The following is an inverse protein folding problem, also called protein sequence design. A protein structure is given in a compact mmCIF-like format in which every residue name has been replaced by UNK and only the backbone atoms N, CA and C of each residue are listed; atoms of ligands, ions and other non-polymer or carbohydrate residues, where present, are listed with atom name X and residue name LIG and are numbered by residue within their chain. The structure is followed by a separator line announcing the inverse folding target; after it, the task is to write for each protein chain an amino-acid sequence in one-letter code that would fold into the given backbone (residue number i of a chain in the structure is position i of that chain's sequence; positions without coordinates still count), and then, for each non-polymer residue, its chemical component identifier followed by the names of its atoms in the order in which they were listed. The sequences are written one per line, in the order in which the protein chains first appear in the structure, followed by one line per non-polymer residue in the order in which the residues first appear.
data_IF_603872174753
#
_entry.id   IF_603872174753
#
_cell.length_a   1.000
_cell.length_b   1.000
_cell.length_c   1.000
_cell.angle_alpha   90.00
_cell.angle_beta   90.00
_cell.angle_gamma   90.00
#
_symmetry.space_group_name_H-M   'P 1'
#
loop_
_entity.id
_entity.type
_entity.pdbx_description
1 polymer ?
#
# COMPACT_ATOMS: atom_id res chain seq x y z
N UNK A 1 -14.59 33.92 48.84
CA UNK A 1 -14.15 32.62 48.12
C UNK A 1 -15.03 31.84 47.29
N UNK A 2 -15.26 32.01 46.22
CA UNK A 2 -16.43 30.97 45.37
C UNK A 2 -15.47 29.89 45.16
N UNK A 3 -15.74 28.81 45.27
CA UNK A 3 -15.69 27.37 45.14
C UNK A 3 -15.40 27.24 43.82
N UNK A 4 -14.12 27.20 43.08
CA UNK A 4 -13.50 26.40 41.73
C UNK A 4 -14.17 24.75 41.68
N UNK A 5 -15.45 24.62 41.28
CA UNK A 5 -15.79 23.66 40.69
C UNK A 5 -15.24 23.04 39.32
N UNK A 6 -13.66 22.36 39.22
CA UNK A 6 -13.58 22.38 38.01
C UNK A 6 -14.33 21.02 37.29
N UNK A 7 -15.19 21.46 36.41
CA UNK A 7 -16.08 20.93 35.31
C UNK A 7 -15.00 19.48 34.47
N UNK A 8 -14.76 18.31 35.21
CA UNK A 8 -13.91 17.73 34.50
C UNK A 8 -14.78 17.29 33.33
N UNK A 9 -14.09 18.14 31.91
CA UNK A 9 -14.63 17.25 31.14
C UNK A 9 -14.81 15.81 30.73
N UNK A 10 -15.77 15.41 30.44
CA UNK A 10 -15.86 14.12 30.66
C UNK A 10 -15.34 13.83 29.39
N UNK A 11 -14.66 12.66 29.41
CA UNK A 11 -13.87 12.62 27.45
C UNK A 11 -15.12 11.61 27.12
N UNK A 12 -15.79 11.70 26.12
CA UNK A 12 -16.46 10.62 25.43
C UNK A 12 -16.40 9.17 25.55
N UNK A 13 -17.02 8.50 26.07
CA UNK A 13 -16.77 7.16 25.87
C UNK A 13 -16.96 7.01 24.58
N UNK A 14 -15.77 6.54 23.40
CA UNK A 14 -16.49 5.67 22.65
C UNK A 14 -16.21 4.45 22.66
N UNK A 15 -17.10 3.81 21.51
CA UNK A 15 -16.86 2.47 21.37
C UNK A 15 -15.35 2.28 20.73
N UNK A 16 -14.55 1.44 21.90
CA UNK A 16 -12.46 1.42 21.42
C UNK A 16 -12.41 0.82 19.80
N UNK A 17 -11.90 1.07 19.50
CA UNK A 17 -11.49 0.51 17.85
C UNK A 17 -11.14 -1.18 17.85
N UNK A 18 -11.03 -1.44 18.98
CA UNK A 18 -10.44 -2.70 19.56
C UNK A 18 -11.66 -3.65 19.33
N UNK A 19 -13.08 -2.81 19.30
CA UNK A 19 -14.22 -3.79 19.26
C UNK A 19 -14.33 -3.85 17.61
N UNK A 20 -13.79 -3.80 16.95
CA UNK A 20 -13.90 -3.66 15.37
C UNK A 20 -12.35 -4.45 14.76
N UNK A 21 -11.80 -4.47 15.36
CA UNK A 21 -10.66 -5.49 15.06
C UNK A 21 -10.55 -7.05 16.03
N UNK A 22 -9.89 -8.09 14.96
CA UNK A 22 -9.52 -9.22 15.20
C UNK A 22 -8.51 -9.79 14.67
N UNK A 23 -7.34 -10.05 15.49
CA UNK A 23 -6.31 -9.80 15.62
C UNK A 23 -5.55 -11.30 14.92
N UNK A 24 -4.86 -11.46 14.18
CA UNK A 24 -4.56 -12.74 13.49
C UNK A 24 -3.46 -13.25 14.19
N UNK A 25 -3.73 -14.92 14.80
CA UNK A 25 -2.96 -15.41 15.50
C UNK A 25 -3.45 -15.25 16.95
N UNK A 26 -4.30 -14.87 17.66
CA UNK A 26 -4.88 -14.13 19.01
C UNK A 26 -4.70 -13.31 19.67
N UNK A 27 -3.49 -12.01 19.06
CA UNK A 27 -2.92 -10.94 19.67
C UNK A 27 -2.22 -10.52 18.62
N UNK A 28 -2.43 -8.94 19.05
CA UNK A 28 -1.46 -7.91 17.98
C UNK A 28 0.35 -7.89 18.10
N UNK A 29 0.85 -8.99 19.18
CA UNK A 29 2.56 -9.18 19.00
C UNK A 29 2.47 -10.32 17.90
N UNK A 30 1.60 -11.45 17.62
CA UNK A 30 1.29 -12.41 16.88
C UNK A 30 1.44 -12.22 15.62
N UNK A 31 0.37 -10.87 15.11
CA UNK A 31 0.12 -10.83 13.77
C UNK A 31 1.36 -9.71 13.32
N UNK A 32 1.86 -8.75 14.04
CA UNK A 32 2.81 -8.17 13.80
C UNK A 32 4.11 -8.51 13.38
N UNK A 33 4.58 -9.61 14.34
CA UNK A 33 5.67 -10.49 13.80
C UNK A 33 5.24 -11.42 12.46
N UNK A 34 4.00 -11.74 11.91
CA UNK A 34 3.28 -12.51 11.12
C UNK A 34 3.77 -11.47 9.92
N UNK A 35 2.86 -10.12 10.49
CA UNK A 35 3.37 -8.83 8.96
C UNK A 35 4.36 -8.73 8.47
N UNK A 36 5.60 -8.64 9.78
CA UNK A 36 7.30 -8.08 9.35
C UNK A 36 7.46 -9.77 8.23
N UNK A 37 7.26 -10.80 8.52
CA UNK A 37 7.71 -11.79 7.68
C UNK A 37 7.16 -11.47 6.22
N UNK A 38 5.83 -11.02 6.75
CA UNK A 38 5.25 -10.84 4.96
C UNK A 38 5.41 -9.77 4.39
N UNK A 39 6.17 -8.67 5.17
CA UNK A 39 6.72 -7.47 4.42
C UNK A 39 8.19 -7.52 3.96
N UNK A 40 8.87 -8.80 4.70
CA UNK A 40 9.84 -9.44 3.90
C UNK A 40 10.00 -10.19 2.46
N UNK A 41 9.30 -11.18 2.72
CA UNK A 41 8.47 -11.90 1.51
C UNK A 41 7.91 -10.82 0.10
N UNK A 42 7.30 -9.68 0.61
CA UNK A 42 6.96 -8.71 -0.86
C UNK A 42 8.39 -8.08 -0.94
N UNK A 43 9.31 -7.82 -0.37
CA UNK A 43 10.69 -7.47 -0.59
C UNK A 43 11.21 -7.98 -2.06
N UNK A 44 11.07 -9.70 -2.06
CA UNK A 44 11.44 -10.72 -2.62
C UNK A 44 10.57 -10.30 -4.19
N UNK A 45 9.33 -9.98 -3.84
CA UNK A 45 8.35 -9.86 -5.33
C UNK A 45 9.30 -8.66 -5.88
N UNK A 46 9.17 -7.37 -5.22
CA UNK A 46 10.23 -6.09 -5.88
C UNK A 46 11.05 -6.61 -6.61
N UNK A 47 11.95 -7.59 -5.92
CA UNK A 47 12.99 -7.86 -6.90
C UNK A 47 12.91 -8.78 -8.02
N UNK A 48 11.55 -9.72 -7.76
CA UNK A 48 11.84 -10.50 -9.01
C UNK A 48 11.23 -9.62 -10.32
N UNK A 49 10.12 -8.82 -9.60
CA UNK A 49 9.95 -7.92 -11.26
C UNK A 49 10.96 -6.64 -11.39
N UNK A 50 11.83 -6.64 -11.06
CA UNK A 50 12.97 -5.27 -11.10
C UNK A 50 13.84 -6.22 -12.17
N UNK A 51 14.37 -7.36 -12.03
CA UNK A 51 14.69 -8.62 -12.80
C UNK A 51 14.06 -8.91 -13.83
N UNK A 52 12.90 -9.54 -13.83
CA UNK A 52 11.94 -9.73 -15.05
C UNK A 52 11.85 -8.44 -16.06
N UNK A 53 11.74 -6.94 -15.63
CA UNK A 53 11.63 -5.79 -16.21
C UNK A 53 12.91 -5.67 -16.78
N UNK A 54 14.09 -6.00 -16.16
CA UNK A 54 14.87 -5.38 -16.58
C UNK A 54 15.68 -3.91 -15.83
N UNK A 55 14.88 -3.18 -14.96
CA UNK A 55 14.60 -2.31 -14.66
C UNK A 55 15.96 -1.39 -13.99
N UNK A 56 16.94 -0.63 -14.18
CA UNK A 56 17.76 0.02 -13.55
C UNK A 56 18.11 -0.07 -12.24
N UNK A 57 16.98 0.76 -11.60
CA UNK A 57 16.27 1.12 -10.55
C UNK A 57 15.12 -0.08 -9.88
N UNK A 58 15.33 -0.22 -8.75
CA UNK A 58 14.24 -0.53 -8.03
C UNK A 58 12.92 0.26 -8.11
N UNK A 59 11.57 -0.26 -9.15
CA UNK A 59 10.52 0.70 -8.81
C UNK A 59 9.82 0.39 -7.28
N UNK A 60 8.40 0.84 -7.58
CA UNK A 60 7.25 0.23 -6.30
C UNK A 60 7.14 -1.28 -6.80
N UNK A 61 7.13 -1.52 -5.54
CA UNK A 61 6.47 -2.74 -5.57
C UNK A 61 5.15 -3.28 -6.88
N UNK A 62 4.28 -2.42 -6.33
CA UNK A 62 2.84 -2.37 -7.17
C UNK A 62 2.84 -0.66 -7.82
N UNK A 63 2.06 -0.25 -8.74
CA UNK A 63 1.78 1.21 -8.89
C UNK A 63 3.40 1.87 -9.25
N UNK A 64 4.28 0.89 -10.35
CA UNK A 64 5.49 1.48 -10.68
C UNK A 64 5.46 2.61 -11.32
N UNK A 65 4.57 3.14 -12.71
CA UNK A 65 4.01 3.68 -13.25
C UNK A 65 3.23 4.61 -13.13
N UNK A 66 3.62 6.17 -12.39
CA UNK A 66 2.75 7.42 -12.32
C UNK A 66 2.42 7.62 -14.21
N UNK A 67 0.99 7.86 -14.11
CA UNK A 67 0.45 8.75 -14.76
C UNK A 67 0.53 10.40 -14.73
N UNK A 68 0.10 11.03 -13.00
CA UNK A 68 0.03 12.42 -12.93
C UNK A 68 1.42 12.07 -11.00
N UNK A 69 1.91 13.26 -11.03
CA UNK A 69 2.22 13.63 -10.39
C UNK A 69 2.38 15.12 -9.90
N UNK A 70 1.58 15.49 -8.41
CA UNK A 70 1.54 17.41 -8.46
C UNK A 70 1.08 17.02 -6.95
N UNK A 71 1.95 18.86 -6.41
CA UNK A 71 2.15 18.92 -5.36
C UNK A 71 1.15 20.43 -5.29
N UNK A 72 0.18 21.01 -5.78
CA UNK A 72 -0.21 22.16 -5.76
C UNK A 72 -1.78 21.57 -5.57
N UNK A 73 -2.80 20.77 -5.62
CA UNK A 73 -3.62 19.85 -5.16
C UNK A 73 -4.05 20.27 -4.01
N UNK A 74 -5.70 20.21 -3.78
CA UNK A 74 -5.98 21.25 -2.56
C UNK A 74 -7.57 20.37 -2.30
N UNK A 75 -7.00 19.54 -1.15
CA UNK A 75 -8.37 18.89 -0.08
C UNK A 75 -9.43 19.98 0.49
N UNK A 76 -10.71 20.27 0.12
CA UNK A 76 -11.49 21.11 1.05
C UNK A 76 -12.83 20.46 1.54
N UNK A 77 -12.62 20.44 2.48
CA UNK A 77 -14.38 20.02 3.35
C UNK A 77 -15.17 20.65 2.91
N UNK A 78 -16.46 20.23 2.70
CA UNK A 78 -18.06 20.92 2.67
C UNK A 78 -17.98 21.75 3.73
N UNK A 79 -18.89 23.16 3.18
CA UNK A 79 -19.47 23.63 3.97
C UNK A 79 -20.67 23.20 5.27
N UNK A 80 -21.52 22.19 4.36
CA UNK A 80 -22.56 20.79 4.75
C UNK A 80 -21.78 19.83 5.19
N UNK A 81 -20.22 19.82 5.96
CA UNK A 81 -20.01 18.37 6.70
C UNK A 81 -20.85 17.77 7.73
N UNK A 82 -21.70 16.69 7.38
CA UNK A 82 -22.31 15.94 8.61
C UNK A 82 -21.23 16.48 10.12
N UNK A 83 -22.33 16.87 11.00
CA UNK A 83 -21.91 16.90 12.28
C UNK A 83 -20.87 16.22 12.94
N UNK A 84 -21.61 14.78 12.52
CA UNK A 84 -20.85 12.95 12.99
C UNK A 84 -19.49 13.11 12.19
N UNK A 85 -19.43 13.78 11.27
CA UNK A 85 -18.06 13.20 10.64
C UNK A 85 -17.25 14.89 10.71
N UNK A 86 -17.35 15.39 11.34
CA UNK A 86 -16.63 16.74 11.85
C UNK A 86 -15.44 16.04 13.00
N UNK A 87 -14.28 15.30 12.83
CA UNK A 87 -13.64 14.99 13.11
C UNK A 87 -11.70 15.68 13.09
N UNK A 88 -11.00 15.52 13.61
CA UNK A 88 -9.75 16.58 13.85
C UNK A 88 -9.92 17.31 12.56
N UNK A 89 -9.12 17.37 11.53
CA UNK A 89 -8.90 18.23 10.56
C UNK A 89 -9.71 18.08 9.75
N UNK A 90 -10.82 17.50 9.54
CA UNK A 90 -12.40 17.18 9.04
C UNK A 90 -13.32 18.38 9.12
N UNK A 91 -13.02 19.50 8.97
CA UNK A 91 -13.89 20.65 9.13
C UNK A 91 -14.36 21.32 8.25
N UNK A 92 -15.86 21.67 8.85
CA UNK A 92 -16.33 22.27 7.80
C UNK A 92 -16.01 23.78 7.39
N UNK A 93 -16.14 23.56 5.58
CA UNK A 93 -15.25 24.16 4.80
C UNK A 93 -13.88 24.33 5.14
N UNK A 94 -13.07 23.65 5.76
CA UNK A 94 -11.84 23.62 5.90
C UNK A 94 -11.10 22.88 4.80
N UNK A 95 -9.46 23.41 4.44
CA UNK A 95 -9.07 23.38 3.07
C UNK A 95 -7.53 23.17 3.31
N UNK A 96 -7.03 22.13 3.34
CA UNK A 96 -5.72 21.81 2.63
C UNK A 96 -4.99 21.46 1.93
N UNK A 97 -3.43 22.41 1.64
CA UNK A 97 -2.63 21.59 0.50
C UNK A 97 -2.53 20.14 -0.02
N UNK A 98 -2.17 19.51 -1.00
CA UNK A 98 -2.32 17.82 -1.02
C UNK A 98 -1.03 17.88 -2.25
N UNK A 99 -0.82 16.83 -2.10
CA UNK A 99 0.25 15.84 -2.95
C UNK A 99 -0.86 14.94 -3.39
N UNK A 100 -0.70 15.15 -4.71
CA UNK A 100 -1.85 13.80 -5.61
C UNK A 100 -0.54 12.67 -7.01
N UNK A 101 -0.57 11.54 -6.14
CA UNK A 101 0.03 10.58 -7.74
C UNK A 101 -1.18 10.23 -8.22
N UNK A 102 -1.35 9.62 -9.48
CA UNK A 102 -2.54 8.76 -10.23
C UNK A 102 -1.11 7.44 -11.04
N UNK A 103 -1.61 6.28 -11.05
CA UNK A 103 -0.57 5.45 -11.42
C UNK A 103 -1.20 3.89 -11.83
N UNK A 104 -0.35 3.35 -12.87
CA UNK A 104 -1.03 2.19 -13.39
C UNK A 104 -1.15 1.08 -11.80
N UNK A 105 -1.41 -0.13 -11.57
CA UNK A 105 -1.18 -0.71 -10.53
C UNK A 105 0.29 -1.95 -10.14
N UNK A 106 0.50 -2.00 -11.56
CA UNK A 106 1.57 -3.38 -11.63
C UNK A 106 2.63 -2.89 -11.41
N UNK A 107 3.60 -3.84 -10.49
CA UNK A 107 5.02 -3.52 -10.14
C UNK A 107 5.96 -3.35 -11.34
N UNK A 108 5.58 -3.21 -12.64
CA UNK A 108 6.11 -2.41 -13.77
C UNK A 108 5.69 -1.89 -14.66
N UNK A 109 7.10 -0.84 -15.11
CA UNK A 109 6.38 0.27 -16.10
C UNK A 109 5.84 -0.72 -17.47
N UNK A 110 4.07 -0.82 -17.52
CA UNK A 110 3.35 -1.52 -18.78
C UNK A 110 3.13 -0.25 -19.53
N UNK A 111 2.84 -1.03 -20.39
CA UNK A 111 1.74 -0.18 -21.48
C UNK A 111 -0.04 0.25 -20.86
N UNK A 112 -0.06 1.92 -21.01
CA UNK A 112 -1.60 2.39 -20.18
C UNK A 112 -3.03 1.37 -20.73
N UNK A 113 -2.73 0.84 -22.08
CA UNK A 113 -3.92 -0.16 -22.22
C UNK A 113 -3.48 -1.45 -21.85
N UNK A 114 -2.43 -2.36 -21.19
CA UNK A 114 -2.70 -3.24 -20.66
C UNK A 114 -4.27 -2.99 -19.38
N UNK A 115 -4.52 -4.49 -19.26
CA UNK A 115 -5.51 -4.89 -18.14
C UNK A 115 -4.64 -4.51 -17.00
N UNK A 116 -5.44 -3.61 -16.18
CA UNK A 116 -4.57 -4.04 -14.95
C UNK A 116 -5.50 -2.63 -14.23
N UNK A 117 -5.27 -2.44 -12.79
CA UNK A 117 -5.92 -1.88 -11.84
C UNK A 117 -5.56 -0.53 -11.84
N UNK A 118 -5.84 0.61 -11.39
CA UNK A 118 -5.54 2.26 -11.31
C UNK A 118 -5.45 2.41 -9.73
N UNK A 119 -4.20 3.55 -9.48
CA UNK A 119 -4.24 3.51 -8.42
C UNK A 119 -4.00 5.67 -8.08
N UNK A 120 -4.47 6.50 -7.06
CA UNK A 120 -4.73 7.19 -6.33
C UNK A 120 -3.98 7.47 -4.95
N UNK A 121 -3.39 7.98 -4.90
CA UNK A 121 -2.20 8.46 -3.33
C UNK A 121 -2.77 10.02 -3.44
N UNK A 122 -3.50 10.41 -2.24
CA UNK A 122 -3.42 11.75 -1.96
C UNK A 122 -2.81 11.83 -0.79
N UNK A 123 -1.76 13.22 -0.11
CA UNK A 123 -1.06 13.59 0.61
C UNK A 123 -1.74 14.64 1.01
N UNK A 124 -2.73 14.78 2.33
CA UNK A 124 -2.91 16.06 2.73
C UNK A 124 -1.89 16.54 3.75
N UNK A 125 -1.71 17.76 3.66
CA UNK A 125 -0.87 18.57 4.20
C UNK A 125 -1.74 19.22 5.36
N UNK A 126 -2.21 18.65 6.80
CA UNK A 126 -2.58 18.87 7.86
C UNK A 126 -1.96 20.48 8.51
N UNK A 127 -1.19 19.95 9.26
CA UNK A 127 0.00 21.44 9.66
C UNK A 127 1.49 20.50 9.43
N UNK A 128 2.40 21.67 9.39
CA UNK A 128 4.11 21.18 9.74
C UNK A 128 4.49 20.10 10.38
N UNK A 129 4.94 19.10 9.39
CA UNK A 129 5.28 18.27 10.48
C UNK A 129 3.91 16.85 10.31
N UNK A 130 2.55 17.22 10.11
CA UNK A 130 1.38 16.45 9.95
C UNK A 130 0.58 16.15 8.51
N UNK A 131 1.08 15.25 8.60
CA UNK A 131 0.27 14.77 7.29
C UNK A 131 -0.90 13.64 6.75
N UNK A 132 -1.70 13.45 5.95
CA UNK A 132 -2.71 12.39 5.94
C UNK A 132 -2.49 11.92 4.76
N UNK A 133 -2.14 10.51 4.73
CA UNK A 133 -2.20 9.80 3.67
C UNK A 133 -3.35 8.78 3.45
N UNK A 134 -4.18 9.35 1.65
CA UNK A 134 -5.49 8.37 1.68
C UNK A 134 -4.86 7.91 0.05
N UNK A 135 -4.82 6.72 0.21
CA UNK A 135 -4.54 5.61 -0.60
C UNK A 135 -5.50 4.92 -1.30
N UNK A 136 -6.08 4.85 -2.14
CA UNK A 136 -7.25 4.19 -3.25
C UNK A 136 -7.23 3.53 -4.28
N UNK A 137 -7.80 2.19 -4.87
CA UNK A 137 -7.26 1.89 -6.27
C UNK A 137 -9.05 2.12 -7.06
N UNK A 138 -8.85 1.49 -8.32
CA UNK A 138 -10.25 1.93 -9.11
C UNK A 138 -10.96 0.50 -9.10
N UNK A 139 -11.21 -0.35 -7.73
CA UNK A 139 -12.40 -0.83 -7.96
C UNK A 139 -12.75 -1.37 -5.95
N UNK A 140 -13.67 -1.39 -5.85
CA UNK A 140 -14.23 -1.34 -4.72
C UNK A 140 -13.57 -2.47 -3.72
N UNK A 141 -13.15 -3.55 -4.03
CA UNK A 141 -13.32 -4.56 -2.95
C UNK A 141 -11.37 -5.07 -3.60
N UNK A 142 -10.72 -5.59 -2.33
CA UNK A 142 -9.11 -6.19 -2.75
C UNK A 142 -9.73 -7.69 -3.38
N UNK A 143 -9.01 -7.97 -4.15
CA UNK A 143 -8.67 -9.77 -4.48
C UNK A 143 -8.48 -10.40 -3.11
N UNK A 144 -7.67 -10.18 -2.71
CA UNK A 144 -7.62 -11.01 -0.79
C UNK A 144 -8.41 -10.20 -0.02
N UNK A 145 -8.56 -11.56 0.64
CA UNK A 145 -9.21 -10.88 2.59
C UNK A 145 -8.59 -10.50 3.12
N UNK A 146 -7.38 -10.71 3.40
CA UNK A 146 -6.14 -10.55 4.26
C UNK A 146 -4.53 -10.40 3.74
N UNK A 147 -3.80 -10.37 4.91
CA UNK A 147 -2.81 -9.87 4.14
C UNK A 147 -1.64 -11.48 3.65
N UNK A 148 -2.02 -12.10 4.15
CA UNK A 148 -1.75 -13.85 3.71
C UNK A 148 -1.85 -14.25 2.29
N UNK A 149 -3.36 -14.00 1.93
CA UNK A 149 -3.60 -13.75 0.84
C UNK A 149 -3.29 -13.09 -0.38
N UNK A 150 -3.03 -11.09 0.08
CA UNK A 150 -2.38 -10.92 -0.63
C UNK A 150 -1.07 -10.62 -0.92
N UNK A 151 -0.40 -11.52 -0.58
CA UNK A 151 1.44 -11.71 -0.28
C UNK A 151 1.36 -13.36 -1.05
N UNK A 152 0.67 -14.07 -0.97
CA UNK A 152 0.17 -15.53 -1.67
C UNK A 152 0.23 -15.09 -2.89
N UNK A 153 -0.87 -14.32 -3.48
CA UNK A 153 -1.43 -13.50 -4.91
C UNK A 153 -0.07 -12.75 -5.89
N UNK A 154 0.96 -12.30 -4.54
CA UNK A 154 2.05 -11.21 -4.98
C UNK A 154 2.44 -12.07 -5.71
N UNK A 155 2.91 -13.10 -4.52
CA UNK A 155 4.32 -14.20 -4.93
C UNK A 155 3.86 -15.17 -6.45
N UNK A 156 2.61 -15.38 -6.37
CA UNK A 156 1.84 -16.26 -7.50
C UNK A 156 2.33 -15.53 -8.95
N UNK A 157 2.04 -14.07 -8.80
CA UNK A 157 2.29 -13.09 -10.05
C UNK A 157 3.46 -12.45 -10.24
N UNK A 158 4.10 -12.80 -9.50
CA UNK A 158 5.96 -12.02 -9.33
C UNK A 158 6.58 -12.25 -10.14
N UNK A 159 7.71 -11.58 -11.35
CA UNK A 159 8.03 -12.35 -12.22
C UNK A 159 7.96 -13.07 -13.47
N UNK A 160 6.59 -12.92 -13.47
CA UNK A 160 6.26 -13.73 -14.55
C UNK A 160 6.24 -13.22 -15.98
N UNK A 161 6.91 -13.39 -17.14
CA UNK A 161 7.45 -13.10 -18.14
C UNK A 161 6.25 -13.63 -19.38
N UNK A 162 6.11 -14.93 -19.02
CA UNK A 162 4.95 -15.66 -20.04
C UNK A 162 3.51 -15.82 -19.41
N UNK A 163 2.50 -15.81 -20.77
CA UNK A 163 1.38 -16.24 -20.21
C UNK A 163 0.97 -17.30 -19.56
N UNK A 164 1.98 -18.51 -19.63
CA UNK A 164 1.85 -19.76 -19.26
C UNK A 164 2.69 -19.56 -18.04
N UNK A 165 3.57 -18.82 -17.72
CA UNK A 165 3.78 -18.74 -15.99
C UNK A 165 2.68 -18.18 -15.20
N UNK A 166 2.14 -17.17 -16.12
CA UNK A 166 1.38 -16.49 -15.35
C UNK A 166 -0.03 -17.49 -14.95
N UNK A 167 -0.14 -18.18 -15.50
CA UNK A 167 -1.44 -19.29 -15.57
C UNK A 167 -1.37 -20.59 -14.73
N UNK A 168 0.35 -21.00 -14.43
CA UNK A 168 0.89 -21.87 -13.92
C UNK A 168 0.93 -21.10 -12.20
N UNK A 169 1.37 -19.70 -11.84
CA UNK A 169 0.95 -19.08 -10.82
C UNK A 169 -0.07 -19.16 -10.47
N UNK A 170 -1.51 -18.60 -10.77
CA UNK A 170 -2.58 -18.30 -10.43
C UNK A 170 -3.85 -19.61 -10.27
N UNK A 171 -2.92 -20.81 -11.44
CA UNK A 171 -4.14 -21.96 -11.33
C UNK A 171 -3.31 -23.15 -10.82
N UNK A 172 -2.35 -23.26 -10.18
CA UNK A 172 -1.37 -24.08 -9.69
C UNK A 172 -1.10 -23.27 -8.47
N UNK A 173 -0.13 -22.78 -8.31
CA UNK A 173 0.51 -22.23 -7.15
C UNK A 173 -0.21 -21.30 -6.11
N UNK A 174 -1.08 -20.55 -6.81
CA UNK A 174 -2.05 -19.94 -5.86
C UNK A 174 -2.91 -20.66 -5.12
N UNK A 175 -4.12 -21.82 -6.01
CA UNK A 175 -4.55 -22.75 -5.27
C UNK A 175 -4.04 -23.28 -3.78
N UNK A 176 -2.82 -23.92 -4.67
CA UNK A 176 -2.33 -24.75 -3.37
C UNK A 176 -1.71 -23.97 -1.81
N UNK A 177 -1.32 -22.44 -1.98
CA UNK A 177 -0.73 -21.53 -1.18
C UNK A 177 -2.52 -21.23 -0.14
N UNK A 178 -3.34 -21.06 -0.42
CA UNK A 178 -4.56 -20.44 -0.08
C UNK A 178 -6.16 -21.11 -0.26
N UNK A 179 -6.06 -22.10 -0.85
CA UNK A 179 -7.05 -22.92 -0.96
C UNK A 179 -7.36 -22.68 -2.51
N UNK A 180 -8.85 -23.53 -2.92
CA UNK A 180 -9.07 -23.65 -3.93
C UNK A 180 -10.54 -22.47 -4.16
N UNK A 181 -11.18 -22.39 -3.00
CA UNK A 181 -12.01 -21.12 -2.95
C UNK A 181 -12.13 -20.17 -3.00
N UNK A 182 -10.76 -19.39 -2.22
CA UNK A 182 -10.12 -18.18 -2.18
C UNK A 182 -9.27 -17.79 -3.40
N UNK A 183 -8.46 -18.72 -4.16
CA UNK A 183 -8.00 -18.41 -5.41
C UNK A 183 -9.15 -18.05 -6.33
N UNK A 184 -10.38 -18.68 -6.35
CA UNK A 184 -11.28 -18.27 -7.25
C UNK A 184 -12.30 -16.72 -7.08
N UNK A 185 -12.16 -16.57 -5.79
CA UNK A 185 -12.81 -15.11 -5.46
C UNK A 185 -11.70 -14.52 -6.15
N UNK A 186 -10.22 -14.78 -5.41
CA UNK A 186 -9.13 -13.55 -6.05
C UNK A 186 -9.24 -13.27 -7.48
N UNK A 187 -9.14 -14.65 -8.04
CA UNK A 187 -8.97 -14.73 -9.74
C UNK A 187 -10.16 -13.80 -10.42
N UNK A 188 -11.66 -14.00 -10.00
CA UNK A 188 -13.10 -13.48 -10.55
C UNK A 188 -13.11 -11.82 -10.11
N UNK A 189 -12.40 -11.21 -8.61
CA UNK A 189 -11.70 -10.17 -8.25
C UNK A 189 -11.37 -9.35 -9.62
N UNK A 190 -10.01 -10.00 -9.48
CA UNK A 190 -9.20 -9.46 -10.82
C UNK A 190 -9.49 -9.25 -11.80
N UNK A 191 -10.48 -10.40 -12.36
CA UNK A 191 -10.56 -10.39 -13.55
C UNK A 191 -11.73 -9.41 -13.82
N UNK A 192 -12.47 -9.21 -12.98
CA UNK A 192 -13.64 -7.94 -13.08
C UNK A 192 -13.06 -6.76 -12.74
N UNK A 193 -11.76 -6.63 -11.94
CA UNK A 193 -11.11 -5.11 -11.83
C UNK A 193 -10.90 -5.00 -13.23
N UNK A 194 -10.25 -6.18 -13.73
CA UNK A 194 -9.23 -5.38 -15.37
C UNK A 194 -10.04 -5.47 -16.56
N UNK A 195 -11.39 -5.78 -16.15
CA UNK A 195 -11.88 -6.26 -17.52
C UNK A 195 -12.22 -5.07 -18.48
N UNK A 196 -12.25 -3.83 -17.97
CA UNK A 196 -12.25 -2.45 -19.23
C UNK A 196 -10.80 -2.14 -19.14
N UNK A 197 -10.74 -1.41 -20.72
CA UNK A 197 -9.43 -0.15 -20.95
C UNK A 197 -10.06 0.82 -20.24
N UNK A 198 -8.91 1.65 -18.98
CA UNK A 198 -9.27 2.62 -18.56
C UNK A 198 -9.10 3.58 -19.45
N UNK A 199 -10.13 4.77 -19.74
CA UNK A 199 -9.63 5.70 -21.04
C UNK A 199 -9.35 7.32 -20.24
N UNK A 200 -9.31 7.20 -18.87
CA UNK A 200 -9.05 8.65 -18.58
C UNK A 200 -8.96 8.35 -16.88
N UNK A 201 -7.97 8.75 -16.09
CA UNK A 201 -7.85 8.15 -15.21
C UNK A 201 -8.64 9.52 -14.14
N UNK A 202 -9.23 10.78 -14.65
CA UNK A 202 -9.59 11.89 -14.04
C UNK A 202 -11.44 11.03 -14.01
N UNK A 203 -11.26 10.23 -14.62
CA UNK A 203 -13.04 9.70 -14.89
C UNK A 203 -13.39 8.31 -13.85
N UNK A 204 -12.09 7.91 -13.57
CA UNK A 204 -12.06 6.52 -12.43
C UNK A 204 -12.50 7.47 -10.97
N UNK A 205 -13.50 6.04 -10.68
CA UNK A 205 -13.67 6.20 -9.29
C UNK A 205 -12.64 5.33 -8.12
N UNK A 206 -12.01 5.56 -6.91
CA UNK A 206 -10.85 4.96 -6.50
C UNK A 206 -11.14 4.77 -5.06
N UNK A 207 -10.85 3.71 -4.34
CA UNK A 207 -11.54 3.05 -3.33
C UNK A 207 -10.39 2.85 -2.40
N UNK A 208 -10.96 2.94 -1.40
CA UNK A 208 -9.96 2.81 -0.24
C UNK A 208 -9.68 1.65 0.23
N UNK A 209 -10.68 0.30 0.15
CA UNK A 209 -10.77 -1.04 -0.09
C UNK A 209 -10.75 -1.82 1.42
N UNK A 210 -10.32 -0.85 2.23
CA UNK A 210 -9.52 -1.08 3.89
C UNK A 210 -10.55 0.29 4.47
N UNK A 211 -11.07 0.30 5.84
CA UNK A 211 -11.73 0.73 6.52
C UNK A 211 -10.79 1.27 7.22
N UNK A 212 -11.05 2.67 7.64
CA UNK A 212 -10.40 3.54 8.82
C UNK A 212 -11.06 3.92 9.98
N UNK A 213 -10.50 4.16 11.03
CA UNK A 213 -11.51 5.09 11.90
C UNK A 213 -11.55 6.41 11.57
N UNK A 214 -12.73 7.15 11.82
CA UNK A 214 -13.30 8.54 11.76
C UNK A 214 -13.56 9.10 13.42
N UNK A 215 -12.47 8.75 13.80
CA UNK A 215 -13.05 9.01 14.96
C UNK A 215 -14.11 8.47 16.15
N UNK A 216 -15.12 9.57 16.32
CA UNK A 216 -16.57 9.53 17.14
C UNK A 216 -17.16 8.19 16.20
N UNK A 217 -17.47 8.68 14.61
CA UNK A 217 -18.32 8.14 13.87
C UNK A 217 -18.21 6.97 13.47
N UNK A 218 -16.97 5.84 14.14
CA UNK A 218 -17.09 4.98 14.01
C UNK A 218 -15.71 4.11 13.00
N UNK A 219 -15.91 3.19 12.40
CA UNK A 219 -15.05 2.84 10.81
C UNK A 219 -16.03 3.02 9.77
N UNK A 220 -15.10 3.66 8.60
CA UNK A 220 -15.56 4.11 7.61
C UNK A 220 -14.21 3.26 6.21
N UNK A 221 -15.48 3.43 5.03
CA UNK A 221 -14.41 3.39 3.87
C UNK A 221 -14.48 4.57 2.97
N UNK A 222 -13.81 4.79 2.45
CA UNK A 222 -13.72 5.91 1.81
C UNK A 222 -13.59 5.94 -0.03
N UNK A 223 -13.96 6.42 -0.82
CA UNK A 223 -13.97 6.54 -2.35
C UNK A 223 -13.38 8.03 -2.71
N UNK A 224 -13.22 8.51 -3.46
CA UNK A 224 -12.81 9.32 -4.67
C UNK A 224 -13.59 8.74 -6.09
N UNK A 225 -14.15 9.83 -6.11
CA UNK A 225 -14.79 9.74 -7.56
C UNK A 225 -15.15 11.04 -8.28
N UNK A 226 -15.39 10.87 -9.61
CA UNK A 226 -15.21 12.34 -10.42
C UNK A 226 -15.83 13.07 -9.83
N UNK A 227 -15.82 14.48 -9.66
CA UNK A 227 -16.58 15.69 -9.19
C UNK A 227 -17.40 15.66 -10.46
N UNK A 228 -18.91 16.01 -10.40
CA UNK A 228 -20.11 16.61 -11.65
C UNK A 228 -19.06 17.45 -12.46
N UNK A 229 -19.70 17.70 -13.60
CA UNK A 229 -19.10 19.09 -14.44
C UNK A 229 -17.53 18.55 -14.84
N UNK A 230 -16.76 17.86 -14.72
CA UNK A 230 -15.15 17.38 -14.92
C UNK A 230 -15.14 17.72 -16.41
N UNK A 231 -13.78 18.70 -16.63
CA UNK A 231 -13.03 19.36 -17.71
C UNK A 231 -12.85 17.71 -18.76
N UNK A 232 -13.80 18.41 -19.94
CA UNK A 232 -13.36 17.39 -20.83
C UNK A 232 -11.52 17.24 -21.50
N UNK A 233 -11.77 16.38 -22.17
CA UNK A 233 -10.50 16.31 -22.78
C UNK A 233 -10.48 15.23 -24.10
N UNK A 234 -9.94 15.02 -25.07
CA UNK A 234 -9.57 14.30 -26.43
C UNK A 234 -10.26 12.73 -25.62
N UNK A 235 -10.76 12.28 -26.62
CA UNK A 235 -10.06 10.53 -26.49
C UNK A 235 -8.62 10.16 -26.58
N UNK A 236 -8.55 8.90 -25.77
CA UNK A 236 -7.02 8.99 -25.80
C UNK A 236 -6.44 7.96 -27.14
N UNK A 237 -5.50 8.07 -27.65
CA UNK A 237 -4.99 6.85 -28.56
C UNK A 237 -4.39 6.16 -27.94
N UNK A 238 -5.19 4.48 -27.94
CA UNK A 238 -4.62 3.93 -27.14
C UNK A 238 -3.62 2.74 -27.64
N UNK A 239 -3.03 3.50 -28.53
CA UNK A 239 -1.50 2.95 -29.32
C UNK A 239 -0.29 3.50 -28.67
N UNK A 240 -0.47 4.59 -27.76
CA UNK A 240 0.18 5.04 -26.84
C UNK A 240 0.40 4.85 -25.80
N UNK A 241 2.04 3.99 -25.27
CA UNK A 241 1.76 3.46 -24.27
C UNK A 241 1.76 4.49 -22.86
N UNK A 242 1.75 5.53 -23.05
CA UNK A 242 1.63 6.80 -21.64
C UNK A 242 0.27 7.28 -22.14
N UNK A 243 -0.82 7.12 -22.46
CA UNK A 243 -1.65 8.04 -23.23
C UNK A 243 -2.68 8.33 -21.75
N UNK A 244 -2.87 7.86 -20.74
CA UNK A 244 -2.91 8.20 -19.52
C UNK A 244 -2.53 9.35 -19.21
N UNK A 245 -1.38 9.35 -19.31
CA UNK A 245 -0.41 10.81 -18.94
C UNK A 245 -0.90 11.91 -19.54
N UNK A 246 -0.84 11.80 -20.96
CA UNK A 246 -1.43 12.49 -22.42
C UNK A 246 -2.47 12.94 -22.03
N UNK A 247 -3.62 12.14 -21.66
CA UNK A 247 -4.60 12.49 -21.88
C UNK A 247 -5.02 13.58 -20.03
N UNK A 248 -4.22 13.13 -19.41
CA UNK A 248 -4.47 14.13 -18.24
C UNK A 248 -3.58 15.22 -18.43
N UNK A 249 -2.60 15.27 -19.34
CA UNK A 249 -1.80 16.84 -19.55
C UNK A 249 -2.84 18.07 -21.39
N UNK A 250 -3.46 16.98 -21.37
CA UNK A 250 -4.78 17.99 -22.39
C UNK A 250 -5.80 18.35 -21.22
N UNK A 251 -5.97 17.49 -20.57
CA UNK A 251 -7.58 17.79 -19.72
C UNK A 251 -6.71 18.95 -18.67
N UNK A 252 -6.02 18.53 -17.89
CA UNK A 252 -5.28 19.99 -17.11
C UNK A 252 -4.69 21.39 -17.79
N UNK A 253 -4.41 21.52 -18.90
CA UNK A 253 -4.07 22.79 -19.84
C UNK A 253 -5.79 23.62 -19.98
N UNK A 254 -6.45 22.48 -19.99
CA UNK A 254 -8.05 23.17 -20.10
C UNK A 254 -8.67 23.69 -18.73
N UNK A 255 -8.90 22.78 -17.58
CA UNK A 255 -9.28 22.92 -16.46
C UNK A 255 -8.91 22.26 -15.50
N UNK A 256 -9.55 22.41 -14.31
CA UNK A 256 -9.39 21.63 -13.46
C UNK A 256 -10.05 19.99 -13.72
N UNK A 257 -9.36 19.44 -12.88
CA UNK A 257 -9.56 17.77 -12.29
C UNK A 257 -9.84 17.63 -11.16
N UNK A 258 -11.42 17.24 -10.58
CA UNK A 258 -11.80 17.49 -9.29
C UNK A 258 -12.31 16.41 -9.29
N UNK A 259 -12.25 15.52 -7.55
CA UNK A 259 -12.71 14.12 -7.12
C UNK A 259 -13.61 15.06 -5.53
N UNK A 260 -14.62 14.15 -5.45
CA UNK A 260 -15.05 14.30 -4.43
C UNK A 260 -14.84 12.96 -3.18
N UNK A 261 -14.40 13.59 -2.10
CA UNK A 261 -13.78 12.51 -1.41
C UNK A 261 -15.26 12.26 -0.57
N UNK A 262 -15.85 10.84 -0.55
CA UNK A 262 -16.78 10.59 0.07
C UNK A 262 -16.55 8.96 1.30
N UNK A 263 -17.64 9.21 1.63
CA UNK A 263 -17.39 7.87 2.85
C UNK A 263 -18.44 7.37 2.92
N UNK A 264 -18.07 5.97 3.80
CA UNK A 264 -19.47 5.21 3.50
C UNK A 264 -19.24 4.69 5.11
N UNK A 265 -20.35 4.63 6.36
CA UNK A 265 -19.98 4.75 7.18
C UNK A 265 -20.38 2.96 7.72
N UNK A 266 -19.76 2.06 8.78
CA UNK A 266 -19.86 0.87 9.14
C UNK A 266 -21.42 0.88 9.87
N UNK A 267 -21.77 -0.16 9.60
CA UNK A 267 -23.12 -0.94 9.59
C UNK A 267 -23.04 -2.20 10.45
N UNK A 268 -22.44 -2.90 9.97
CA UNK A 268 -22.28 -4.33 10.96
C UNK A 268 -21.48 -5.45 10.28
N UNK A 269 -21.07 -5.69 10.52
CA UNK A 269 -19.65 -6.97 10.13
C UNK A 269 -20.00 -7.62 9.22
N UNK A 270 -21.27 -8.34 9.47
CA UNK A 270 -22.41 -9.43 8.07
C UNK A 270 -22.16 -8.16 7.17
N UNK A 271 -22.62 -7.13 6.84
CA UNK A 271 -22.81 -6.19 5.72
C UNK A 271 -21.71 -5.60 5.43
N UNK A 272 -20.63 -4.81 6.49
CA UNK A 272 -20.18 -4.13 6.21
C UNK A 272 -18.49 -4.24 7.19
N UNK A 273 -18.35 -6.12 6.64
CA UNK A 273 -17.17 -6.25 7.53
C UNK A 273 -15.77 -5.04 7.28
N UNK A 274 -15.08 -5.34 8.68
CA UNK A 274 -13.86 -4.35 8.85
C UNK A 274 -12.31 -5.15 8.33
N UNK A 275 -12.51 -6.45 8.51
CA UNK A 275 -11.49 -7.40 8.48
C UNK A 275 -11.42 -8.29 7.63
N UNK A 276 -12.53 -8.08 6.52
CA UNK A 276 -12.56 -9.00 5.37
C UNK A 276 -12.50 -7.68 4.10
N UNK A 277 -11.62 -7.30 3.26
CA UNK A 277 -10.81 -6.61 2.07
C UNK A 277 -11.94 -6.88 0.98
N UNK A 278 -12.19 -8.50 0.74
CA UNK A 278 -12.81 -8.98 0.02
C UNK A 278 -14.03 -8.61 -0.48
N UNK A 279 -14.41 -8.05 0.85
CA UNK A 279 -16.49 -7.86 0.75
C UNK A 279 -16.60 -6.33 0.36
N UNK A 280 -17.79 -6.08 -0.31
CA UNK A 280 -18.02 -4.47 -0.92
C UNK A 280 -19.20 -4.05 0.22
N UNK A 281 -18.72 -3.04 0.54
CA UNK A 281 -19.69 -2.39 1.32
C UNK A 281 -20.77 -1.58 0.28
N UNK A 282 -21.46 -2.30 -0.03
CA UNK A 282 -22.61 -1.71 -0.76
C UNK A 282 -23.61 -0.69 -0.39
N UNK A 283 -23.99 0.10 -1.70
CA UNK A 283 -24.21 1.76 -1.23
C UNK A 283 -25.81 1.32 -0.38
N UNK A 284 -26.84 0.36 -0.66
CA UNK A 284 -27.65 0.11 -0.25
C UNK A 284 -27.79 -0.13 1.30
N UNK A 285 -26.69 -0.75 1.65
CA UNK A 285 -26.54 -1.09 3.21
C UNK A 285 -25.34 0.68 4.35
N UNK A 286 -25.00 0.74 3.40
CA UNK A 286 -23.76 1.71 3.44
C UNK A 286 -23.94 3.18 2.49
N UNK A 287 -24.93 3.97 2.44
CA UNK A 287 -24.84 5.19 1.50
C UNK A 287 -23.28 6.28 1.88
N UNK A 288 -23.39 6.47 0.17
CA UNK A 288 -21.82 7.04 -0.17
C UNK A 288 -22.16 8.76 0.03
N UNK A 289 -21.19 9.20 0.92
CA UNK A 289 -21.35 10.85 1.71
C UNK A 289 -20.75 11.29 1.05
N UNK A 290 -20.53 12.52 0.57
CA UNK A 290 -19.63 13.61 0.00
C UNK A 290 -19.23 14.22 1.16
N UNK A 291 -17.83 14.65 1.48
CA UNK A 291 -17.46 15.42 2.72
C UNK A 291 -16.92 16.07 2.02
N UNK A 292 -15.95 16.27 1.24
CA UNK A 292 -14.73 17.00 0.94
C UNK A 292 -14.90 16.83 -0.88
N UNK A 293 -14.17 17.94 -1.39
CA UNK A 293 -13.41 18.27 -2.71
C UNK A 293 -12.06 18.28 -3.09
N UNK A 294 -11.53 17.16 -3.43
CA UNK A 294 -10.27 17.10 -4.18
C UNK A 294 -9.99 17.91 -5.62
N UNK A 295 -9.45 18.97 -5.49
CA UNK A 295 -9.04 20.05 -7.01
C UNK A 295 -7.77 20.02 -7.34
N UNK A 296 -7.25 19.31 -8.55
CA UNK A 296 -6.23 19.31 -9.27
C UNK A 296 -5.79 20.39 -10.02
N UNK A 297 -5.45 21.92 -10.19
CA UNK A 297 -5.94 22.94 -10.64
C UNK A 297 -5.05 22.72 -11.87
N UNK A 298 -5.90 23.56 -12.69
CA UNK A 298 -5.50 23.65 -14.32
C UNK A 298 -4.21 24.06 -14.57
N UNK A 299 -3.28 23.50 -15.15
CA UNK A 299 -1.71 23.67 -15.49
C UNK A 299 -1.05 23.00 -16.37
N UNK A 300 -0.38 23.58 -16.99
CA UNK A 300 0.63 22.73 -17.70
C UNK A 300 1.97 22.25 -17.09
N UNK A 301 1.58 20.41 -17.64
CA UNK A 301 2.14 19.64 -17.12
C UNK A 301 3.91 19.69 -17.92
N UNK A 302 4.21 19.93 -19.02
CA UNK A 302 5.33 20.34 -19.76
C UNK A 302 6.17 21.49 -19.32
N UNK A 303 5.66 22.19 -18.54
CA UNK A 303 6.71 23.05 -17.60
C UNK A 303 7.34 22.61 -17.12
N UNK A 304 8.77 22.99 -16.81
CA UNK A 304 10.36 22.18 -15.97
C UNK A 304 9.69 22.30 -14.89
N UNK A 305 9.29 22.98 -14.18
CA UNK A 305 8.33 23.46 -12.83
C UNK A 305 7.56 21.82 -12.30
N UNK A 306 7.14 21.82 -13.69
CA UNK A 306 5.51 20.75 -13.41
C UNK A 306 6.37 19.18 -13.44
N UNK A 307 7.62 19.15 -14.22
CA UNK A 307 8.21 18.07 -14.26
C UNK A 307 9.01 17.81 -12.90
N UNK A 308 9.24 18.43 -12.56
CA UNK A 308 9.97 18.53 -11.31
C UNK A 308 9.39 18.18 -10.12
N UNK A 309 8.20 18.24 -9.86
CA UNK A 309 6.93 17.78 -8.92
C UNK A 309 6.43 16.86 -9.29
N UNK A 310 6.77 16.74 -10.28
CA UNK A 310 6.48 15.33 -10.54
C UNK A 310 7.35 14.23 -10.22
N UNK A 311 8.81 14.63 -10.37
CA UNK A 311 9.87 13.55 -10.21
C UNK A 311 10.05 13.57 -8.44
N UNK A 312 9.55 14.77 -7.68
CA UNK A 312 9.60 15.31 -6.22
C UNK A 312 8.59 14.13 -5.97
N UNK A 313 7.17 13.98 -6.06
CA UNK A 313 6.04 13.15 -6.09
C UNK A 313 6.29 11.78 -5.91
N UNK A 314 7.24 11.52 -7.18
CA UNK A 314 7.51 9.82 -7.03
C UNK A 314 8.78 9.50 -6.66
N UNK A 315 9.36 10.13 -5.87
CA UNK A 315 10.22 10.09 -4.58
C UNK A 315 10.03 9.61 -3.53
N UNK A 316 8.65 10.61 -3.20
CA UNK A 316 7.27 10.46 -1.89
C UNK A 316 7.46 8.52 -1.45
N UNK A 317 7.68 8.73 -0.38
CA UNK A 317 6.78 7.60 0.62
C UNK A 317 5.71 7.77 0.82
N UNK A 318 4.56 7.18 0.31
CA UNK A 318 3.29 7.11 0.81
C UNK A 318 2.67 6.08 1.34
N UNK A 319 2.41 6.23 3.15
CA UNK A 319 2.06 5.13 4.10
C UNK A 319 0.48 5.82 4.15
N UNK A 320 -0.53 4.62 4.20
CA UNK A 320 -1.66 4.80 5.16
C UNK A 320 -1.70 5.00 6.32
N UNK A 321 -0.57 4.77 6.84
CA UNK A 321 -0.68 5.01 8.91
C UNK A 321 0.42 6.48 8.98
N UNK A 322 0.37 7.08 7.93
CA UNK A 322 0.72 8.91 7.70
C UNK A 322 -0.53 9.19 7.97
N UNK A 323 -1.00 9.62 8.87
CA UNK A 323 -2.69 9.47 9.67
C UNK A 323 -2.03 9.64 11.48
N UNK A 324 -3.53 10.70 11.77
CA UNK A 324 -3.60 10.51 13.77
C UNK A 324 -4.97 9.34 13.79
N UNK A 325 -4.17 9.57 15.23
CA UNK A 325 -4.61 8.27 15.93
C UNK A 325 -6.94 8.28 15.64
N UNK A 326 -7.51 9.43 15.36
CA UNK A 326 -8.51 9.84 15.11
C UNK A 326 -9.02 9.20 13.54
N UNK A 327 -8.08 8.83 12.77
CA UNK A 327 -8.16 8.19 11.41
C UNK A 327 -7.06 6.92 11.43
N UNK A 328 -7.13 6.02 12.43
CA UNK A 328 -6.35 5.06 12.06
C UNK A 328 -6.83 3.91 11.28
N UNK A 329 -6.37 3.84 10.70
CA UNK A 329 -6.48 1.74 9.66
C UNK A 329 -7.05 1.15 10.16
N UNK A 330 -7.65 0.52 10.32
CA UNK A 330 -8.26 -0.54 10.62
C UNK A 330 -8.78 -1.32 9.48
N UNK A 331 -8.81 -3.05 10.23
CA UNK A 331 -8.53 -4.48 9.46
C UNK A 331 -7.10 -4.90 9.01
N UNK A 332 -7.16 -6.17 8.63
CA UNK A 332 -5.97 -7.15 8.77
C UNK A 332 -5.43 -6.47 7.46
N UNK A 333 -5.87 -6.31 6.52
CA UNK A 333 -4.98 -5.71 5.35
C UNK A 333 -4.53 -3.84 6.03
N UNK A 334 -4.89 -3.51 6.53
CA UNK A 334 -4.39 -2.06 7.03
C UNK A 334 -3.18 -2.22 8.41
N UNK A 335 -3.36 -2.97 9.02
CA UNK A 335 -1.99 -3.43 10.00
C UNK A 335 -0.86 -3.85 8.88
N UNK A 336 -1.50 -5.11 7.98
CA UNK A 336 -0.13 -5.26 7.43
C UNK A 336 0.47 -3.78 6.35
N UNK A 337 -0.59 -2.82 5.70
CA UNK A 337 0.32 -2.15 5.56
C UNK A 337 1.46 -1.29 6.15
N UNK A 338 1.22 -1.17 7.15
CA UNK A 338 2.17 -0.64 7.77
C UNK A 338 3.99 -1.14 7.63
N UNK A 339 4.18 -2.31 7.78
CA UNK A 339 5.51 -2.55 7.79
C UNK A 339 5.67 -2.88 6.21
N UNK A 340 4.73 -3.19 5.50
CA UNK A 340 4.86 -3.27 3.96
C UNK A 340 5.22 -1.60 3.09
N UNK A 341 4.58 -0.92 4.15
CA UNK A 341 5.23 0.13 3.15
C UNK A 341 6.36 0.78 3.52
N UNK A 342 6.33 0.74 4.89
CA UNK A 342 7.70 1.32 5.35
C UNK A 342 9.07 0.10 4.64
N UNK A 343 9.14 -1.04 4.44
CA UNK A 343 9.87 -2.21 4.21
C UNK A 343 10.04 -1.57 2.66
N UNK A 344 9.00 -1.75 1.66
CA UNK A 344 9.04 -1.37 0.53
C UNK A 344 10.18 0.09 0.25
N UNK A 345 9.44 1.25 0.98
CA UNK A 345 10.26 2.63 0.85
C UNK A 345 11.51 2.30 1.15
N UNK A 346 11.98 2.10 2.33
CA UNK A 346 13.25 1.56 2.32
C UNK A 346 14.01 0.96 1.86
N UNK A 347 13.99 -0.31 0.93
CA UNK A 347 14.01 -1.05 0.04
C UNK A 347 14.74 -0.21 -1.18
N UNK A 348 13.61 0.44 -1.79
CA UNK A 348 13.41 1.60 -2.88
C UNK A 348 14.55 2.31 -2.66
N UNK A 349 14.70 2.67 -1.28
CA UNK A 349 15.67 3.92 -1.37
C UNK A 349 17.18 3.80 -0.79
N UNK A 350 16.81 2.22 -0.80
CA UNK A 350 18.70 1.35 -0.66
C UNK A 350 18.61 1.53 1.21
N UNK A 351 17.78 1.98 1.47
CA UNK A 351 17.89 2.19 2.96
C UNK A 351 18.11 0.48 3.87
N UNK A 352 17.49 -0.12 3.15
CA UNK A 352 17.88 -1.87 3.51
C UNK A 352 18.85 -2.62 3.13
N UNK A 353 19.64 -3.07 3.72
CA UNK A 353 20.85 -3.88 2.97
C UNK A 353 20.17 -5.13 3.16
N UNK A 354 19.58 -6.02 2.06
CA UNK A 354 19.17 -7.21 1.61
C UNK A 354 20.36 -7.92 0.91
N UNK A 355 20.95 -8.75 1.56
CA UNK A 355 22.05 -9.94 0.90
C UNK A 355 21.52 -10.60 0.16
N UNK A 356 21.43 -10.76 -1.13
CA UNK A 356 20.64 -11.84 -1.97
C UNK A 356 21.68 -12.90 -1.41
N UNK A 357 21.44 -14.60 -1.16
CA UNK A 357 21.77 -15.44 -0.79
C UNK A 357 23.17 -15.72 -2.01
N UNK A 358 24.28 -15.54 -1.86
CA UNK A 358 25.19 -16.17 -2.83
C UNK A 358 24.83 -17.00 -3.48
N UNK A 359 25.35 -17.05 -4.92
CA UNK A 359 24.71 -17.83 -5.76
C UNK A 359 25.38 -19.83 -5.67
N UNK A 360 26.18 -20.10 -4.63
CA UNK A 360 26.77 -20.80 -4.12
C UNK A 360 25.59 -21.36 -3.30
N UNK A 361 24.79 -20.84 -2.60
CA UNK A 361 24.04 -21.38 -2.11
C UNK A 361 22.42 -22.42 -2.46
N UNK A 362 22.38 -21.55 -4.40
CA UNK A 362 21.04 -21.78 -5.15
C UNK A 362 21.10 -23.40 -5.66
N UNK A 363 22.67 -23.49 -5.91
CA UNK A 363 23.16 -24.77 -6.45
C UNK A 363 23.34 -25.67 -5.94
N UNK A 364 23.64 -25.69 -4.57
CA UNK A 364 23.45 -27.06 -3.66
C UNK A 364 22.06 -27.26 -3.07
N UNK A 365 20.98 -27.89 -3.88
CA UNK A 365 20.15 -28.46 -3.11
C UNK A 365 19.30 -28.37 -1.73
N UNK A 366 18.42 -28.71 -1.68
CA UNK A 366 18.03 -29.22 -0.10
C UNK A 366 18.40 -30.37 -0.13
N UNK A 367 18.80 -31.07 -0.57
CA UNK A 367 19.01 -32.79 0.21
C UNK A 367 20.56 -32.59 0.66
N UNK A 368 21.34 -31.98 -0.02
CA UNK A 368 22.53 -31.99 0.09
C UNK A 368 22.68 -30.94 1.95
N UNK A 369 21.94 -30.16 1.72
CA UNK A 369 21.84 -29.28 3.37
C UNK A 369 21.03 -29.96 4.01
N UNK A 370 20.42 -31.01 4.01
CA UNK A 370 19.85 -32.14 4.63
C UNK A 370 21.06 -32.87 5.74
N UNK A 371 21.86 -33.58 4.54
CA UNK A 371 22.54 -34.34 4.37
C UNK A 371 24.03 -33.84 5.25
N UNK A 372 24.52 -32.42 4.99
CA UNK A 372 25.38 -31.63 5.76
C UNK A 372 25.00 -31.33 6.98
N UNK A 373 23.59 -31.02 7.62
CA UNK A 373 23.33 -30.60 8.75
C UNK A 373 23.58 -31.86 10.40
N UNK A 374 22.91 -33.44 9.03
CA UNK A 374 23.03 -34.41 10.00
C UNK A 374 24.74 -34.91 10.11
N UNK A 375 25.72 -34.77 9.33
CA UNK A 375 26.89 -34.71 9.06
C UNK A 375 27.53 -34.03 10.20
N UNK A 376 27.21 -32.54 10.13
CA UNK A 376 27.45 -31.51 11.23
C UNK A 376 27.61 -32.07 12.49
N UNK A 377 25.92 -31.87 12.91
CA UNK A 377 25.45 -32.93 14.13
C UNK A 377 26.43 -33.86 14.63
N UNK A 378 26.79 -34.40 14.00
CA UNK A 378 27.80 -36.00 14.45
C UNK A 378 29.07 -35.49 14.99
N UNK A 379 29.64 -34.34 13.83
CA UNK A 379 30.87 -33.78 14.12
C UNK A 379 30.88 -32.57 15.05
N UNK A 380 29.85 -32.03 15.73
CA UNK A 380 29.85 -30.87 16.50
C UNK A 380 30.18 -31.71 18.33
N UNK A 381 29.75 -32.75 17.92
CA UNK A 381 29.51 -33.91 19.22
C UNK A 381 31.20 -34.54 19.41
N UNK A 382 31.85 -34.27 18.92
CA UNK A 382 33.06 -34.79 18.71
C UNK A 382 34.64 -33.39 19.00
N UNK A 383 34.00 -32.78 17.55
CA UNK A 383 35.05 -31.70 17.57
C UNK A 383 33.94 -30.05 17.94
N UNK A 384 34.54 -29.64 18.01
CA UNK A 384 33.82 -28.06 18.75
C UNK A 384 33.97 -27.40 17.51
N UNK A 385 32.98 -27.12 16.73
CA UNK A 385 32.55 -26.28 15.24
C UNK A 385 33.99 -24.93 15.26
N UNK A 386 34.94 -24.15 16.11
CA UNK A 386 35.54 -23.47 16.11
C UNK A 386 37.01 -23.90 15.86
N UNK A 387 37.08 -25.17 16.30
CA UNK A 387 38.42 -25.80 15.84
C UNK A 387 38.40 -26.42 14.88
N UNK A 388 37.55 -26.51 13.65
CA UNK A 388 37.85 -26.96 12.04
C UNK A 388 38.06 -26.07 11.62
N UNK A 389 38.86 -26.31 10.19
CA UNK A 389 39.88 -25.57 9.13
C UNK A 389 38.82 -24.56 8.98
N UNK A 390 39.19 -23.36 8.31
CA UNK A 390 38.52 -22.27 7.88
C UNK A 390 37.33 -22.67 7.13
N UNK A 391 37.83 -23.12 5.88
CA UNK A 391 36.00 -23.47 4.89
C UNK A 391 35.02 -24.50 5.61
N UNK A 392 34.91 -25.29 6.11
CA UNK A 392 33.73 -25.97 7.00
C UNK A 392 33.54 -24.81 7.91
N UNK A 393 34.17 -24.41 9.00
CA UNK A 393 33.94 -23.27 10.22
C UNK A 393 32.64 -22.07 9.72
N UNK A 394 33.46 -21.63 7.92
CA UNK A 394 32.48 -20.31 7.66
C UNK A 394 31.25 -20.78 6.86
N UNK A 395 31.43 -21.79 6.61
CA UNK A 395 29.79 -22.37 6.34
C UNK A 395 28.69 -22.60 7.92
N UNK A 396 29.38 -22.87 8.85
CA UNK A 396 28.40 -22.97 9.81
C UNK A 396 28.24 -21.74 10.56
N UNK A 397 29.21 -20.78 10.31
CA UNK A 397 28.64 -19.22 10.86
C UNK A 397 27.88 -18.70 9.66
N UNK A 398 27.36 -19.23 8.49
CA UNK A 398 26.45 -18.64 8.20
C UNK A 398 24.81 -19.57 8.30
N UNK A 399 25.46 -20.54 8.35
CA UNK A 399 24.47 -21.61 9.21
C UNK A 399 23.14 -20.72 10.00
N UNK A 400 24.52 -20.43 11.21
CA UNK A 400 24.26 -20.05 12.24
C UNK A 400 23.77 -18.57 12.11
N UNK A 401 24.47 -17.64 11.17
CA UNK A 401 23.52 -16.16 10.97
C UNK A 401 22.43 -16.62 10.62
N UNK A 402 22.12 -17.54 9.65
CA UNK A 402 20.85 -17.37 8.80
C UNK A 402 19.62 -18.33 10.05
N UNK A 403 20.03 -19.05 10.88
CA UNK A 403 19.18 -19.36 11.64
C UNK A 403 18.54 -18.26 13.00
N UNK A 404 19.60 -18.05 13.43
CA UNK A 404 19.63 -16.60 14.42
C UNK A 404 18.86 -15.31 13.66
N UNK A 405 19.00 -15.23 12.21
CA UNK A 405 18.21 -13.86 11.44
C UNK A 405 16.76 -14.85 11.29
N UNK A 406 16.67 -16.13 11.33
CA UNK A 406 15.26 -16.84 11.11
C UNK A 406 14.47 -16.56 12.56
N UNK A 407 14.99 -16.68 13.24
CA UNK A 407 14.37 -16.55 15.30
C UNK A 407 14.41 -15.46 15.47
N UNK A 408 15.05 -14.35 14.29
CA UNK A 408 14.87 -12.71 15.21
C UNK A 408 15.76 -12.50 16.06
N UNK A 409 17.04 -13.15 16.38
CA UNK A 409 17.73 -13.09 17.31
C UNK A 409 19.06 -12.16 16.97
N UNK A 410 19.29 -11.49 15.88
CA UNK A 410 20.72 -11.30 15.13
C UNK A 410 19.47 -10.13 14.53
N UNK A 411 19.74 -8.72 14.42
CA UNK A 411 19.49 -7.80 13.77
C UNK A 411 18.81 -7.93 12.35
N UNK A 412 17.73 -8.05 11.56
CA UNK A 412 17.63 -8.00 10.47
C UNK A 412 17.82 -6.56 9.68
N UNK A 413 18.58 -6.21 9.07
CA UNK A 413 18.61 -4.63 8.34
C UNK A 413 17.75 -4.01 8.53
N UNK A 414 16.59 -3.54 9.31
CA UNK A 414 15.50 -2.65 9.04
C UNK A 414 16.29 -1.76 9.84
N UNK A 415 16.79 -0.73 9.65
CA UNK A 415 16.73 0.78 10.66
C UNK A 415 15.35 1.20 10.67
N UNK A 416 14.99 1.30 11.79
CA UNK A 416 14.44 2.11 12.25
C UNK A 416 14.28 3.38 11.65
N UNK A 417 13.38 3.06 10.87
CA UNK A 417 13.12 4.50 9.57
C UNK A 417 12.59 5.54 10.57
N UNK A 418 13.29 6.55 11.74
CA UNK A 418 13.05 7.52 12.12
C UNK A 418 13.09 8.71 11.04
N UNK A 419 11.98 9.17 10.00
CA UNK A 419 11.89 9.62 9.19
C UNK A 419 10.63 10.26 9.07
N UNK A 420 10.93 11.66 10.50
CA UNK A 420 10.03 12.86 10.53
C UNK A 420 11.02 13.66 9.18
N UNK A 421 10.99 13.43 8.31
CA UNK A 421 11.90 14.21 7.19
C UNK A 421 11.02 14.71 6.74
N UNK A 422 10.64 16.37 7.07
CA UNK A 422 9.70 17.52 6.72
C UNK A 422 10.71 17.90 5.01
N UNK A 423 10.51 18.42 3.91
CA UNK A 423 11.41 19.04 3.07
C UNK A 423 11.84 20.08 3.61
N UNK A 424 12.62 20.67 3.39
CA UNK A 424 13.64 21.85 4.18
C UNK A 424 12.92 23.50 3.77
N UNK A 425 12.38 23.96 4.55
CA UNK A 425 11.61 25.18 3.91
C UNK A 425 12.37 25.79 2.89
N UNK A 426 11.85 26.43 2.11
CA UNK A 426 12.33 27.07 1.24
C UNK A 426 12.73 28.42 1.49
N UNK A 427 13.87 28.94 1.25
CA UNK A 427 14.37 30.19 1.82
C UNK A 427 14.21 31.32 0.88
N UNK A 428 13.27 32.49 1.66
CA UNK A 428 13.37 33.58 1.40
C UNK A 428 14.50 34.56 1.97
#
# INVERSE_FOLDING_TARGET
MPDTGQRERSVPQYEPYEAHEAYEGGSPETERLLFEKLARELMSVQRAQQQASGAAQLLRTFHAKAALGVENARLRFHDSLPPELCVGYARPGAAYPAVVRLSNESGTARHDATPDLRGMAVRVQVAPGECHDLLATSFPVSHAADAREFVAFAKATAGADTTVERAFGLFVRLPLAVGWGAADRMRRNVQTATRYAVGSLARETFWSRGAILWGAAGPVRYQLRPAPGGTPAPLPDSSDPDYLRHELTMRLATGDVCFELCVQRYADERRTPVEDGSVEWRESDAPVVPVALLTVPRQDLDTAAARSAARRVEQLAFNPWHTTAEFRPLGNLNRARKAAYEAAAAHRLGLCSSTAPPPRDTVLGLPVRAGARLAFGLVDRYVPWHRLPVPPGLLDLAALRRTLQRLGLVDGDVADPGLHESPPPSAR
#
